data_IF_749820609745
#
_entry.id   IF_749820609745
#
_cell.length_a   1.000
_cell.length_b   1.000
_cell.length_c   1.000
_cell.angle_alpha   90.00
_cell.angle_beta   90.00
_cell.angle_gamma   90.00
#
_symmetry.space_group_name_H-M   'P 1'
#
loop_
_entity.id
_entity.type
_entity.pdbx_description
1 polymer ?
#
# COMPACT_ATOMS: atom_id res chain seq x y z
N UNK A 1 -9.35 29.34 -9.60
CA UNK A 1 -8.94 27.92 -10.40
C UNK A 1 -7.67 27.09 -9.55
N UNK A 2 -7.21 26.66 -8.90
CA UNK A 2 -5.79 26.81 -8.31
C UNK A 2 -5.02 25.56 -9.01
N UNK A 3 -3.70 26.15 -9.15
CA UNK A 3 -2.49 25.29 -9.51
C UNK A 3 -2.33 23.97 -9.31
N UNK A 4 -2.06 23.31 -10.56
CA UNK A 4 -1.81 22.09 -10.65
C UNK A 4 -0.68 21.59 -9.76
N UNK A 5 -0.17 20.99 -8.40
CA UNK A 5 0.97 20.90 -8.03
C UNK A 5 0.81 19.59 -8.70
N UNK A 6 2.34 19.88 -9.16
CA UNK A 6 3.04 18.64 -9.49
C UNK A 6 2.84 17.03 -8.39
N UNK A 7 2.92 17.03 -7.56
CA UNK A 7 2.50 16.47 -6.80
C UNK A 7 1.30 15.73 -5.99
N UNK A 8 0.29 16.61 -6.93
CA UNK A 8 -1.50 16.47 -6.89
C UNK A 8 -1.32 15.43 -8.40
N UNK A 9 -0.61 15.92 -9.68
CA UNK A 9 -0.80 15.30 -10.55
C UNK A 9 -0.28 13.75 -10.72
N UNK A 10 0.93 13.70 -9.89
CA UNK A 10 1.93 12.51 -9.64
C UNK A 10 0.69 11.19 -8.82
N UNK A 11 0.42 11.83 -7.46
CA UNK A 11 -0.77 11.15 -7.01
C UNK A 11 -2.01 10.38 -7.80
N UNK A 12 -2.27 11.09 -8.58
CA UNK A 12 -3.81 11.57 -9.49
C UNK A 12 -3.18 9.98 -10.70
N UNK A 13 -2.14 10.19 -11.20
CA UNK A 13 -1.41 9.45 -11.58
C UNK A 13 -1.36 7.81 -11.33
N UNK A 14 -0.19 8.16 -10.22
CA UNK A 14 -0.43 7.08 -9.80
C UNK A 14 -2.12 6.20 -9.52
N UNK A 15 -2.61 6.94 -8.75
CA UNK A 15 -3.80 5.83 -8.33
C UNK A 15 -4.52 5.11 -9.51
N UNK A 16 -4.73 6.39 -11.09
CA UNK A 16 -4.88 5.65 -12.50
C UNK A 16 -4.32 4.34 -12.75
N UNK A 17 -3.26 4.43 -12.42
CA UNK A 17 -2.02 3.22 -12.67
C UNK A 17 -2.30 2.05 -12.13
N UNK A 18 -2.57 2.61 -10.70
CA UNK A 18 -2.76 1.44 -9.78
C UNK A 18 -4.50 0.38 -10.20
N UNK A 19 -5.08 1.58 -10.57
CA UNK A 19 -6.36 1.15 -11.10
C UNK A 19 -6.35 0.16 -12.40
N UNK A 20 -5.59 0.46 -13.33
CA UNK A 20 -5.43 -0.02 -14.51
C UNK A 20 -4.63 -1.70 -14.06
N UNK A 21 -3.88 -1.94 -13.13
CA UNK A 21 -3.09 -3.09 -13.10
C UNK A 21 -3.90 -4.01 -11.70
N UNK A 22 -5.35 -3.41 -11.31
CA UNK A 22 -6.23 -4.21 -10.83
C UNK A 22 -5.99 -3.83 -9.08
N UNK A 23 -5.21 -3.08 -8.46
CA UNK A 23 -5.27 -2.80 -7.55
C UNK A 23 -6.30 -1.94 -6.66
N UNK A 24 -6.99 -1.23 -7.12
CA UNK A 24 -8.21 -0.49 -6.48
C UNK A 24 -9.45 -0.39 -7.75
N UNK A 25 -10.34 -0.28 -7.61
CA UNK A 25 -11.11 0.02 -8.37
C UNK A 25 -12.24 1.51 -7.83
N UNK A 26 -12.68 2.26 -8.93
CA UNK A 26 -13.16 3.29 -8.81
C UNK A 26 -14.55 3.95 -9.74
N UNK A 27 -15.39 4.53 -9.63
CA UNK A 27 -16.66 4.43 -10.45
C UNK A 27 -16.16 5.41 -10.88
N UNK A 28 -16.02 6.42 -10.68
CA UNK A 28 -15.63 7.86 -12.17
C UNK A 28 -14.44 8.59 -12.11
N UNK A 29 -13.90 9.49 -12.75
CA UNK A 29 -12.98 10.46 -12.44
C UNK A 29 -13.84 11.87 -11.70
N UNK A 30 -13.60 12.34 -11.28
CA UNK A 30 -14.36 13.97 -11.14
C UNK A 30 -13.05 15.07 -11.97
N UNK A 31 -13.90 15.33 -12.55
CA UNK A 31 -13.17 16.43 -13.43
C UNK A 31 -11.98 16.26 -13.96
N UNK A 32 -11.49 14.35 -14.22
CA UNK A 32 -10.21 14.13 -14.70
C UNK A 32 -9.19 14.51 -13.59
N UNK A 33 -9.32 15.04 -12.37
CA UNK A 33 -8.08 15.40 -11.26
C UNK A 33 -8.73 14.82 -10.23
N UNK A 34 -9.88 13.91 -9.72
CA UNK A 34 -10.12 13.21 -8.76
C UNK A 34 -10.53 11.36 -9.30
N UNK A 35 -10.40 10.15 -8.36
CA UNK A 35 -11.54 9.31 -8.55
C UNK A 35 -12.47 9.82 -7.56
N UNK A 36 -13.82 9.31 -7.93
CA UNK A 36 -14.96 9.36 -6.87
C UNK A 36 -14.75 7.70 -6.22
N UNK A 37 -15.48 7.26 -5.00
CA UNK A 37 -15.22 5.46 -4.37
C UNK A 37 -14.39 4.55 -4.84
N UNK A 38 -13.20 5.30 -4.72
CA UNK A 38 -12.08 4.43 -4.74
C UNK A 38 -12.19 3.46 -3.82
N UNK A 39 -11.86 2.47 -3.94
CA UNK A 39 -12.10 0.94 -3.10
C UNK A 39 -11.01 0.11 -3.36
N UNK A 40 -10.70 -1.15 -2.56
CA UNK A 40 -9.40 -1.75 -2.56
C UNK A 40 -10.06 -3.36 -3.43
N UNK A 41 -9.36 -3.48 -4.52
CA UNK A 41 -9.45 -5.01 -4.95
C UNK A 41 -9.70 -5.96 -4.17
N UNK A 42 -10.43 -7.33 -4.77
CA UNK A 42 -9.43 -8.41 -4.02
C UNK A 42 -8.01 -8.90 -3.94
N UNK A 43 -7.42 -8.55 -5.38
CA UNK A 43 -6.10 -8.65 -5.34
C UNK A 43 -4.67 -7.70 -3.90
N UNK A 44 -5.51 -6.26 -4.23
CA UNK A 44 -4.71 -5.78 -3.37
C UNK A 44 -4.73 -5.79 -1.82
N UNK A 45 -6.69 -6.15 -1.54
CA UNK A 45 -6.83 -6.34 -0.09
C UNK A 45 -5.97 -7.60 0.48
N UNK A 46 -6.11 -8.35 -0.15
CA UNK A 46 -4.97 -10.14 -0.10
C UNK A 46 -3.49 -9.92 0.05
N UNK A 47 -3.43 -8.91 -1.19
CA UNK A 47 -1.60 -8.62 -0.90
C UNK A 47 -1.25 -8.10 0.15
N UNK A 48 -2.25 -7.01 0.87
CA UNK A 48 -1.66 -5.93 1.78
C UNK A 48 -2.32 -6.38 3.36
N UNK A 49 -2.90 -7.80 3.48
CA UNK A 49 -3.55 -8.21 4.90
C UNK A 49 -2.06 -9.69 4.85
N UNK A 50 -1.88 -10.24 3.35
CA UNK A 50 -0.86 -11.22 3.73
C UNK A 50 0.09 -10.81 4.39
N UNK A 51 1.05 -11.88 5.23
CA UNK A 51 2.42 -11.41 6.08
C UNK A 51 3.29 -11.28 5.10
N UNK A 52 3.51 -10.33 5.23
CA UNK A 52 4.72 -9.93 4.85
C UNK A 52 6.54 -10.50 5.55
N UNK A 53 7.50 -10.93 4.07
CA UNK A 53 8.24 -11.49 4.11
C UNK A 53 9.70 -10.93 4.02
N UNK A 54 9.39 -9.25 4.29
CA UNK A 54 10.38 -8.21 4.19
C UNK A 54 11.23 -8.16 5.76
N UNK A 55 9.96 -8.45 6.62
CA UNK A 55 10.49 -7.79 7.58
C UNK A 55 11.03 -6.39 7.79
N UNK A 56 10.96 -5.65 7.19
CA UNK A 56 11.14 -4.18 7.33
C UNK A 56 11.16 -3.58 8.17
N UNK A 57 9.89 -4.19 9.48
CA UNK A 57 10.18 -3.03 10.81
C UNK A 57 9.52 -4.19 11.95
N UNK A 58 11.15 -4.50 12.55
CA UNK A 58 10.85 -5.08 13.65
C UNK A 58 10.01 -4.55 15.10
N UNK A 59 9.16 -5.03 15.93
CA UNK A 59 8.45 -4.56 16.81
C UNK A 59 9.08 -3.90 17.89
N UNK A 60 9.34 -3.03 18.22
CA UNK A 60 10.34 -2.36 19.46
C UNK A 60 10.49 -2.89 20.76
N UNK A 61 9.41 -3.52 20.95
CA UNK A 61 9.54 -4.72 22.27
C UNK A 61 8.80 -5.83 21.92
N UNK A 62 8.87 -6.76 21.08
CA UNK A 62 8.29 -8.17 20.82
C UNK A 62 8.02 -8.74 21.73
N UNK A 63 8.18 -8.70 23.36
CA UNK A 63 7.92 -10.09 24.51
C UNK A 63 6.53 -9.12 25.33
N UNK A 64 6.61 -7.61 25.01
CA UNK A 64 5.07 -7.10 25.42
C UNK A 64 3.77 -6.97 25.01
N UNK A 65 4.08 -7.27 23.65
CA UNK A 65 2.79 -7.28 22.66
C UNK A 65 1.89 -8.54 23.02
N UNK A 66 0.50 -8.87 22.94
CA UNK A 66 0.01 -9.36 22.22
C UNK A 66 0.04 -10.54 21.26
N UNK A 67 0.15 -11.93 20.88
CA UNK A 67 0.44 -12.56 19.77
C UNK A 67 -0.18 -11.76 18.49
N UNK A 68 -1.71 -11.57 18.69
CA UNK A 68 -2.57 -11.05 17.63
C UNK A 68 -1.96 -9.86 17.39
N UNK A 69 -1.53 -8.67 18.14
CA UNK A 69 -0.58 -7.39 17.42
C UNK A 69 0.45 -7.74 16.70
N UNK A 70 1.34 -8.56 17.53
CA UNK A 70 2.72 -9.14 16.53
C UNK A 70 2.29 -9.35 15.06
N UNK A 71 1.29 -10.61 14.63
CA UNK A 71 1.03 -10.81 13.60
C UNK A 71 0.27 -10.04 12.77
N UNK A 72 -0.84 -9.00 13.30
CA UNK A 72 -1.09 -7.90 12.49
C UNK A 72 0.10 -7.12 12.09
N UNK A 73 0.93 -6.33 13.09
CA UNK A 73 2.24 -6.13 12.62
C UNK A 73 2.89 -6.40 11.41
N UNK A 74 2.84 -8.00 11.51
CA UNK A 74 4.08 -8.58 9.98
C UNK A 74 2.95 -8.57 9.04
N UNK A 75 2.13 -7.53 8.97
CA UNK A 75 1.31 -7.47 7.75
C UNK A 75 1.80 -6.74 6.27
N UNK A 76 2.17 -6.79 5.47
CA UNK A 76 2.29 -6.26 3.90
C UNK A 76 2.06 -4.50 4.60
N UNK A 77 0.94 -3.94 4.63
CA UNK A 77 0.43 -3.15 5.10
C UNK A 77 1.07 -2.09 6.36
N UNK A 78 1.10 -3.30 7.29
CA UNK A 78 1.31 -2.56 8.83
C UNK A 78 3.47 -2.62 8.36
N UNK A 79 4.05 -3.39 7.80
CA UNK A 79 5.49 -2.96 7.48
C UNK A 79 5.87 -1.38 6.51
N UNK A 80 4.76 -1.93 5.29
CA UNK A 80 4.74 -0.17 4.69
C UNK A 80 4.23 0.71 5.89
N UNK A 81 3.38 0.96 6.27
CA UNK A 81 2.44 2.36 7.79
C UNK A 81 4.32 2.21 8.49
N UNK A 82 5.27 0.78 8.64
CA UNK A 82 6.26 1.63 9.51
C UNK A 82 7.09 1.84 8.84
N UNK A 83 7.61 1.32 7.86
CA UNK A 83 8.74 1.86 6.65
C UNK A 83 8.32 3.85 6.49
N UNK A 84 7.35 3.57 6.38
CA UNK A 84 6.48 5.58 5.76
C UNK A 84 6.78 6.06 7.87
N UNK A 85 6.51 5.35 8.74
CA UNK A 85 6.11 6.28 9.89
C UNK A 85 8.12 7.01 10.57
N UNK A 86 8.92 5.29 9.91
CA UNK A 86 10.50 5.68 10.08
C UNK A 86 11.22 6.71 9.31
N UNK A 87 10.86 6.73 8.32
CA UNK A 87 11.16 8.02 7.36
C UNK A 87 12.30 7.35 6.18
N UNK A 88 12.82 6.20 6.92
CA UNK A 88 13.46 5.33 5.97
C UNK A 88 13.21 5.01 4.18
N UNK A 89 13.42 6.20 3.66
CA UNK A 89 13.01 6.06 1.62
C UNK A 89 13.78 4.34 1.34
N UNK A 90 14.56 4.03 1.80
CA UNK A 90 15.23 2.54 1.39
C UNK A 90 13.89 1.71 2.29
N UNK A 91 14.17 1.82 3.33
CA UNK A 91 12.70 0.72 3.73
C UNK A 91 11.46 0.69 3.14
N UNK A 92 10.92 2.27 2.75
CA UNK A 92 9.37 2.44 2.16
C UNK A 92 9.91 1.71 0.39
N UNK A 93 10.99 2.21 -0.45
CA UNK A 93 11.56 1.66 -1.83
C UNK A 93 11.36 -0.11 -1.75
N UNK A 94 11.86 -0.62 -0.42
CA UNK A 94 12.44 -1.99 -0.62
C UNK A 94 10.40 -2.58 -0.63
N UNK A 95 9.56 -1.76 0.44
CA UNK A 95 8.24 -2.54 1.03
C UNK A 95 7.82 -2.38 -0.61
N UNK A 96 7.55 -1.08 -1.28
CA UNK A 96 7.01 -0.90 -2.63
C UNK A 96 7.14 -1.62 -3.61
N UNK A 97 8.53 -2.18 -3.98
CA UNK A 97 9.22 -2.87 -4.64
C UNK A 97 8.75 -4.41 -4.36
N UNK A 98 8.43 -5.35 -3.19
CA UNK A 98 8.27 -6.43 -3.07
C UNK A 98 6.47 -6.23 -3.18
N UNK A 99 5.80 -5.27 -2.82
CA UNK A 99 4.30 -5.62 -3.37
C UNK A 99 4.02 -5.47 -5.13
N UNK A 100 4.70 -4.74 -5.49
CA UNK A 100 4.37 -4.65 -7.63
C UNK A 100 5.10 -5.74 -7.79
N UNK A 101 6.11 -6.46 -7.00
CA UNK A 101 7.11 -7.82 -8.07
C UNK A 101 6.19 -9.15 -7.28
N UNK A 102 5.11 -9.19 -6.47
CA UNK A 102 4.49 -10.04 -6.20
C UNK A 102 2.76 -10.54 -6.94
N UNK A 103 2.90 -11.52 -7.31
CA UNK A 103 1.44 -11.73 -7.73
C UNK A 103 0.76 -11.66 -6.49
N UNK A 104 -0.60 -11.64 -6.19
CA UNK A 104 -1.39 -11.75 -5.18
C UNK A 104 -1.57 -13.12 -5.20
N UNK A 105 -1.82 -13.53 -3.90
CA UNK A 105 -2.37 -14.98 -3.36
C UNK A 105 -3.50 -15.05 -4.17
N UNK A 106 -3.74 -16.14 -4.87
CA UNK A 106 -4.90 -16.35 -6.34
C UNK A 106 -4.89 -16.25 -7.18
N UNK A 107 -4.22 -15.36 -7.89
CA UNK A 107 -3.89 -15.33 -9.54
C UNK A 107 -3.76 -16.61 -10.00
N UNK A 108 -4.84 -17.12 -10.33
CA UNK A 108 -4.71 -18.50 -11.55
C UNK A 108 -5.43 -18.13 -12.61
#
# INVERSE_FOLDING_TARGET
>A
FGLHHPRFEAGFSAMVWLAEHGYINFQETIRQEALDQAVLSQKAFLLLSSRSQLAAAEPADPGELPPSVLEHSMTNISQLRAARADGSSITLRRCVSYLLSHPPIGAS
#
